data_IF_249408785748
#
_entry.id   IF_249408785748
#
_cell.length_a   1.000
_cell.length_b   1.000
_cell.length_c   1.000
_cell.angle_alpha   90.00
_cell.angle_beta   90.00
_cell.angle_gamma   90.00
#
_symmetry.space_group_name_H-M   'P 1'
#
loop_
_entity.id
_entity.type
_entity.pdbx_description
1 polymer ?
#
# COMPACT_ATOMS: atom_id res chain seq x y z
N UNK A 1 19.21 1.74 15.49
CA UNK A 1 20.03 1.59 14.09
C UNK A 1 19.01 2.35 13.02
N UNK A 2 19.64 3.88 12.77
CA UNK A 2 18.72 4.74 12.20
C UNK A 2 19.39 4.65 10.63
N UNK A 3 18.94 4.20 9.34
CA UNK A 3 19.32 4.48 8.35
C UNK A 3 18.70 5.84 7.63
N UNK A 4 19.99 6.75 7.81
CA UNK A 4 19.87 7.95 7.27
C UNK A 4 20.21 7.83 5.75
N UNK A 5 19.22 7.67 4.71
CA UNK A 5 20.41 7.71 3.46
C UNK A 5 19.44 9.42 2.65
N UNK A 6 20.28 10.58 2.95
CA UNK A 6 19.92 11.51 2.38
C UNK A 6 21.43 11.91 1.36
N UNK A 7 21.34 12.08 0.12
CA UNK A 7 21.98 12.07 -0.58
C UNK A 7 21.48 13.55 -1.45
N UNK A 8 22.23 14.68 -1.59
CA UNK A 8 22.10 15.29 -2.49
C UNK A 8 22.84 15.43 -3.97
N UNK A 9 22.13 15.30 -4.95
CA UNK A 9 22.72 15.78 -6.46
C UNK A 9 23.19 17.43 -6.84
N UNK A 10 24.85 16.90 -7.86
CA UNK A 10 25.81 17.54 -8.02
C UNK A 10 25.43 18.82 -8.84
N UNK A 11 24.27 18.65 -9.31
CA UNK A 11 23.74 20.25 -10.14
C UNK A 11 22.83 20.85 -9.43
N UNK A 12 22.74 20.88 -7.68
CA UNK A 12 21.93 21.76 -7.57
C UNK A 12 20.26 21.94 -8.00
N UNK A 13 19.77 21.01 -8.53
CA UNK A 13 18.61 20.63 -9.29
C UNK A 13 18.91 19.09 -8.33
N UNK A 14 18.16 19.12 -7.43
CA UNK A 14 18.24 17.76 -6.55
C UNK A 14 16.62 17.00 -6.93
N UNK A 15 16.35 16.47 -7.59
CA UNK A 15 15.20 15.33 -7.92
C UNK A 15 15.90 13.86 -7.61
N UNK A 16 16.03 13.39 -6.21
CA UNK A 16 16.20 12.82 -5.60
C UNK A 16 15.05 11.06 -5.86
N UNK A 17 15.16 10.32 -7.38
CA UNK A 17 14.51 9.71 -7.25
C UNK A 17 14.58 8.26 -8.46
N UNK A 18 15.55 7.33 -8.10
CA UNK A 18 14.86 5.76 -7.85
C UNK A 18 15.33 4.92 -6.97
N UNK A 19 15.61 5.15 -5.64
CA UNK A 19 15.97 4.44 -4.52
C UNK A 19 14.77 4.18 -3.92
N UNK A 20 13.99 5.54 -3.62
CA UNK A 20 12.74 5.93 -2.86
C UNK A 20 11.60 5.37 -3.64
N UNK A 21 11.32 4.76 -4.40
CA UNK A 21 10.78 4.10 -6.03
C UNK A 21 11.00 2.92 -5.12
N UNK A 22 12.06 2.48 -5.81
CA UNK A 22 12.34 0.87 -5.61
C UNK A 22 11.83 0.57 -4.05
N UNK A 23 12.46 1.34 -3.40
CA UNK A 23 11.85 0.55 -1.39
C UNK A 23 10.05 0.50 -1.64
N UNK A 24 9.47 1.38 -2.17
CA UNK A 24 7.90 1.11 -2.44
C UNK A 24 7.27 0.53 -3.06
N UNK A 25 7.85 -0.34 -4.62
CA UNK A 25 7.78 -1.44 -4.95
C UNK A 25 8.31 -2.35 -3.82
N UNK A 26 9.53 -2.37 -3.28
CA UNK A 26 9.38 -3.43 -2.32
C UNK A 26 8.57 -4.19 -1.43
N UNK A 27 8.21 -3.05 -0.30
CA UNK A 27 7.54 -2.36 0.47
C UNK A 27 6.06 -3.44 -0.11
N UNK A 28 5.53 -2.51 -1.10
CA UNK A 28 4.02 -3.16 -1.49
C UNK A 28 4.42 -4.87 -1.50
N UNK A 29 5.27 -4.88 -2.51
CA UNK A 29 5.54 -6.52 -3.22
C UNK A 29 5.16 -7.48 -2.03
N UNK A 30 6.08 -6.79 -0.73
CA UNK A 30 6.03 -7.67 0.88
C UNK A 30 4.06 -7.57 1.63
N UNK A 31 4.13 -6.50 1.35
CA UNK A 31 2.64 -5.95 2.26
C UNK A 31 1.43 -6.96 1.33
N UNK A 32 1.69 -7.41 -0.02
CA UNK A 32 0.75 -8.27 -0.41
C UNK A 32 0.99 -9.73 -0.34
N UNK A 33 2.40 -9.90 -0.49
CA UNK A 33 2.74 -11.36 0.15
C UNK A 33 2.52 -11.96 1.29
N UNK A 34 2.61 -10.76 2.29
CA UNK A 34 2.23 -11.04 3.93
C UNK A 34 0.94 -10.93 3.95
N UNK A 35 0.06 -10.35 3.25
CA UNK A 35 -1.02 -9.53 4.09
C UNK A 35 -0.91 -8.85 5.05
N UNK A 36 0.10 -8.30 5.33
CA UNK A 36 0.33 -7.97 7.42
C UNK A 36 -0.70 -6.14 7.00
N UNK A 37 -0.92 -6.20 8.53
CA UNK A 37 -1.59 -4.91 8.42
C UNK A 37 -1.28 -3.69 8.31
N UNK A 38 -1.39 -2.58 7.75
CA UNK A 38 -1.06 -1.55 7.30
C UNK A 38 -2.05 -0.33 7.60
N UNK A 39 -1.36 0.70 8.24
CA UNK A 39 -2.81 2.19 8.29
C UNK A 39 -2.25 2.66 7.23
N UNK A 40 -3.52 3.49 7.40
CA UNK A 40 -4.56 4.56 6.45
C UNK A 40 -3.30 5.31 5.48
N UNK A 41 -2.27 5.80 6.59
CA UNK A 41 -0.75 6.65 5.99
C UNK A 41 0.20 5.48 4.97
N UNK A 42 0.26 4.41 5.46
CA UNK A 42 1.13 3.19 4.70
C UNK A 42 0.72 3.19 3.70
N UNK A 43 -1.08 2.90 3.49
CA UNK A 43 -1.42 2.58 2.43
C UNK A 43 -1.47 3.42 1.53
N UNK A 44 -1.65 4.75 1.86
CA UNK A 44 -1.71 6.18 0.66
C UNK A 44 -0.24 6.28 -0.16
N UNK A 45 0.88 6.05 1.30
CA UNK A 45 2.06 5.91 0.75
C UNK A 45 2.07 4.66 -0.52
N UNK A 46 2.02 3.77 -0.28
CA UNK A 46 2.25 2.46 -0.97
C UNK A 46 1.03 2.64 -2.77
N UNK A 47 -0.08 3.19 -2.45
CA UNK A 47 -1.26 3.61 -3.41
C UNK A 47 -0.83 4.67 -4.27
N UNK A 48 0.08 5.44 -3.36
CA UNK A 48 0.07 7.04 -4.02
C UNK A 48 -1.27 7.80 -4.08
N UNK A 49 -2.41 7.26 -3.34
CA UNK A 49 -3.45 7.78 -2.98
C UNK A 49 -4.46 7.59 -1.92
N UNK A 50 -5.07 8.44 -1.30
CA UNK A 50 -5.15 8.51 0.13
C UNK A 50 -6.73 7.67 -0.11
N UNK A 51 -6.74 6.29 0.98
CA UNK A 51 -8.18 5.44 0.46
C UNK A 51 -9.26 6.00 1.39
N UNK A 52 -10.35 5.84 0.33
CA UNK A 52 -11.78 7.25 0.64
C UNK A 52 -12.47 6.29 1.04
N UNK A 53 -12.53 4.81 0.74
CA UNK A 53 -13.80 3.67 0.82
C UNK A 53 -12.89 2.83 1.11
N UNK A 54 -14.21 1.85 2.08
CA UNK A 54 -13.82 0.34 2.40
C UNK A 54 -12.58 -0.42 1.42
N UNK A 55 -12.57 -0.36 0.30
CA UNK A 55 -12.00 -1.20 -0.85
C UNK A 55 -11.64 -0.01 -2.19
N UNK A 56 -10.06 0.25 -1.86
CA UNK A 56 -9.71 1.44 -3.34
C UNK A 56 -8.98 0.00 -4.30
N UNK A 57 -9.15 0.09 -5.66
CA UNK A 57 -8.29 -0.25 -6.44
C UNK A 57 -7.43 0.40 -7.83
N UNK A 58 -6.41 0.27 -7.43
CA UNK A 58 -5.17 1.17 -8.02
C UNK A 58 -4.05 0.41 -9.22
N UNK A 59 -4.14 0.14 -9.94
CA UNK A 59 -3.12 -0.40 -10.90
C UNK A 59 -2.83 -1.90 -10.79
N UNK A 60 -3.95 -2.50 -10.65
CA UNK A 60 -3.96 -3.79 -10.12
C UNK A 60 -3.33 -4.45 -8.45
N UNK A 61 -3.73 -3.44 -7.50
CA UNK A 61 -3.54 -3.71 -6.23
C UNK A 61 -4.67 -2.94 -5.75
N UNK A 62 -5.54 -3.68 -5.03
CA UNK A 62 -7.08 -3.78 -3.76
C UNK A 62 -6.16 -3.38 -2.93
N UNK A 63 -6.60 -2.25 -2.01
CA UNK A 63 -6.58 -2.25 -0.57
C UNK A 63 -7.74 -2.28 0.00
N UNK A 64 -7.79 -3.04 0.95
CA UNK A 64 -9.30 -3.62 1.54
C UNK A 64 -8.90 -3.01 3.28
N UNK A 65 -10.06 -2.35 3.39
CA UNK A 65 -10.34 -2.01 5.02
C UNK A 65 -11.21 -2.92 5.68
N UNK A 66 -10.15 -3.40 6.49
CA UNK A 66 -10.67 -4.89 7.74
C UNK A 66 -11.06 -4.16 9.46
N UNK A 67 -10.45 -2.69 9.28
CA UNK A 67 -11.04 -2.21 10.56
C UNK A 67 -10.68 -0.60 10.10
N UNK A 68 -11.19 0.21 11.22
CA UNK A 68 -10.74 1.12 11.21
C UNK A 68 -9.36 1.35 11.62
N UNK A 69 -8.10 2.35 10.50
CA UNK A 69 -7.18 2.20 10.12
C UNK A 69 -6.26 1.05 10.11
N UNK A 70 -7.06 -0.22 9.76
CA UNK A 70 -6.72 -1.65 9.20
C UNK A 70 -7.12 -1.56 7.89
N UNK A 71 -5.53 -2.12 7.26
CA UNK A 71 -5.95 -1.97 6.00
C UNK A 71 -4.90 -3.32 5.16
N UNK A 72 -5.23 -3.98 4.62
CA UNK A 72 -4.60 -5.19 3.87
C UNK A 72 -4.95 -5.23 2.05
N UNK A 73 -3.44 -5.08 1.61
CA UNK A 73 -3.25 -5.24 0.12
C UNK A 73 -3.19 -6.70 -0.54
N UNK A 74 -3.89 -6.65 -1.83
CA UNK A 74 -4.44 -7.81 -2.20
C UNK A 74 -4.45 -8.00 -3.82
N UNK A 75 -3.64 -8.60 -4.55
CA UNK A 75 -3.50 -8.62 -5.99
C UNK A 75 -5.27 -8.40 -6.65
N UNK A 76 -5.34 -7.39 -7.35
CA UNK A 76 -6.78 -7.07 -8.29
C UNK A 76 -6.73 -8.37 -9.82
N UNK A 77 -7.29 -8.86 -9.65
CA UNK A 77 -6.94 -9.60 -11.10
C UNK A 77 -8.67 -9.45 -11.65
N UNK A 78 -8.88 -8.28 -11.37
CA UNK A 78 -10.63 -7.76 -12.32
C UNK A 78 -11.98 -8.30 -12.54
N UNK A 79 -11.89 -9.92 -11.71
CA UNK A 79 -12.71 -10.59 -11.54
C UNK A 79 -13.80 -10.45 -10.34
N UNK A 80 -13.21 -10.22 -9.49
CA UNK A 80 -13.26 -10.62 -7.94
C UNK A 80 -14.49 -9.16 -7.02
N UNK A 81 -15.13 -8.99 -7.62
CA UNK A 81 -15.84 -7.96 -7.10
C UNK A 81 -17.18 -8.90 -6.65
N UNK A 82 -17.56 -10.38 -6.81
CA UNK A 82 -18.94 -10.82 -6.09
C UNK A 82 -18.11 -11.21 -4.60
N UNK A 83 -18.52 -11.33 -3.67
CA UNK A 83 -18.54 -11.56 -2.40
C UNK A 83 -17.68 -10.13 -1.63
N UNK A 84 -18.00 -9.23 -0.57
CA UNK A 84 -18.06 -9.57 1.37
C UNK A 84 -19.35 -8.44 1.35
N UNK A 85 -20.70 -8.96 1.21
CA UNK A 85 -21.83 -8.46 2.03
C UNK A 85 -21.89 -9.65 2.63
N UNK A 86 -22.24 -9.73 3.73
CA UNK A 86 -22.47 -11.01 5.00
C UNK A 86 -21.43 -11.65 5.63
N UNK A 87 -21.27 -11.40 6.73
CA UNK A 87 -21.09 -12.36 8.01
C UNK A 87 -20.27 -13.35 8.21
N UNK A 88 -19.52 -13.85 8.51
CA UNK A 88 -19.39 -14.64 9.08
C UNK A 88 -18.76 -14.25 11.03
N UNK A 89 -20.02 -14.22 12.42
CA UNK A 89 -19.84 -14.17 13.49
C UNK A 89 -19.64 -15.52 13.44
N UNK A 90 -18.17 -15.94 14.33
CA UNK A 90 -18.04 -16.86 15.45
C UNK A 90 -16.79 -15.96 16.52
N UNK A 91 -16.36 -16.75 17.45
CA UNK A 91 -17.41 -17.11 18.81
C UNK A 91 -17.78 -16.10 19.36
#
# INVERSE_FOLDING_TARGET
>A
MAFQHLQANADGSAEPLPMAMLERLQALELAQRTGAPLSTAEVQLLLGARPGKESVVRGGVRARRKARNLWVLERYDGEDDHYSGFNRRRF
#
